data_IF_538792211045
#
_entry.id   IF_538792211045
#
_cell.length_a   1.000
_cell.length_b   1.000
_cell.length_c   1.000
_cell.angle_alpha   90.00
_cell.angle_beta   90.00
_cell.angle_gamma   90.00
#
_symmetry.space_group_name_H-M   'P 1'
#
loop_
_entity.id
_entity.type
_entity.pdbx_description
1 polymer ?
#
# COMPACT_ATOMS: atom_id res chain seq x y z
N UNK A 1 -15.65 -0.15 -9.37
CA UNK A 1 -14.71 0.90 -9.90
C UNK A 1 -13.12 0.33 -10.24
N UNK A 2 -12.48 0.32 -10.91
CA UNK A 2 -11.01 0.38 -10.97
C UNK A 2 -9.95 1.37 -10.78
N UNK A 3 -9.27 1.40 -9.97
CA UNK A 3 -8.31 3.00 -9.92
C UNK A 3 -7.15 2.67 -9.08
N UNK A 4 -6.17 3.52 -9.40
CA UNK A 4 -4.98 3.28 -8.48
C UNK A 4 -5.49 3.96 -6.94
N UNK A 5 -4.30 3.55 -5.71
CA UNK A 5 -4.29 3.89 -4.36
C UNK A 5 -4.79 5.73 -4.77
N UNK A 6 -3.76 5.94 -5.31
CA UNK A 6 -3.89 7.62 -5.37
C UNK A 6 -5.08 8.52 -5.92
N UNK A 7 -5.57 7.67 -6.55
CA UNK A 7 -7.48 7.85 -7.33
C UNK A 7 -8.17 8.06 -6.30
N UNK A 8 -8.27 7.14 -5.62
CA UNK A 8 -9.57 7.05 -4.23
C UNK A 8 -9.54 7.69 -3.55
N UNK A 9 -8.63 8.66 -2.95
CA UNK A 9 -8.29 9.89 -2.00
C UNK A 9 -10.11 10.58 -1.44
N UNK A 10 -10.67 10.68 -0.82
CA UNK A 10 -12.08 11.60 -0.67
C UNK A 10 -13.12 10.63 -1.43
N UNK A 11 -12.94 9.62 -1.62
CA UNK A 11 -14.50 8.33 -1.57
C UNK A 11 -14.31 7.44 -1.02
N UNK A 12 -15.25 6.82 -1.00
CA UNK A 12 -15.76 5.71 -0.29
C UNK A 12 -16.56 4.32 -0.57
N UNK A 13 -16.71 3.13 -0.62
CA UNK A 13 -17.05 1.87 -1.24
C UNK A 13 -17.46 1.61 0.18
N UNK A 14 -18.22 0.42 -0.20
CA UNK A 14 -19.34 -0.65 0.62
C UNK A 14 -18.23 -1.48 0.47
N UNK A 15 -17.29 -2.33 -0.40
CA UNK A 15 -16.58 -3.02 -0.33
C UNK A 15 -15.02 -2.42 -1.22
N UNK A 16 -13.83 -3.05 -0.83
CA UNK A 16 -12.81 -2.73 -1.34
C UNK A 16 -12.25 -4.10 -1.71
N UNK A 17 -11.25 -4.05 -2.54
CA UNK A 17 -10.27 -4.91 -2.66
C UNK A 17 -8.83 -4.07 -3.28
N UNK A 18 -7.73 -4.05 -2.30
CA UNK A 18 -6.48 -3.89 -2.89
C UNK A 18 -6.01 -4.88 -3.09
N UNK A 19 -5.82 -5.20 -4.33
CA UNK A 19 -4.71 -6.39 -5.12
C UNK A 19 -3.67 -6.02 -5.66
N UNK A 20 -2.61 -6.84 -5.50
CA UNK A 20 -1.20 -6.73 -5.66
C UNK A 20 0.11 -6.33 -4.84
N UNK A 21 -0.44 -6.79 -3.43
CA UNK A 21 -0.31 -6.51 -2.45
C UNK A 21 0.99 -7.22 -2.07
N UNK A 22 2.49 -6.97 -2.46
CA UNK A 22 3.57 -8.09 -2.34
C UNK A 22 4.66 -7.41 -2.70
N UNK A 23 5.72 -8.44 -1.88
CA UNK A 23 7.23 -7.51 -1.85
C UNK A 23 7.62 -7.34 -3.15
N UNK A 24 8.39 -5.84 -3.53
CA UNK A 24 7.84 -5.05 -4.63
C UNK A 24 7.61 -4.07 -5.20
N UNK A 25 6.01 -4.12 -4.82
CA UNK A 25 4.86 -3.37 -5.36
C UNK A 25 4.56 -2.65 -4.28
N UNK A 26 4.47 -3.38 -3.01
CA UNK A 26 3.80 -2.74 -1.74
C UNK A 26 4.86 -2.86 -0.67
N UNK A 27 5.58 -1.87 -0.66
CA UNK A 27 5.63 -0.37 -0.72
C UNK A 27 6.72 -0.57 -1.96
N UNK A 28 6.59 0.22 -2.94
CA UNK A 28 6.94 0.13 -4.23
C UNK A 28 8.42 0.47 -3.51
N UNK A 29 9.23 -0.24 -4.36
CA UNK A 29 10.49 -0.49 -4.22
C UNK A 29 10.91 0.46 -5.50
N UNK A 30 12.39 1.51 -5.62
CA UNK A 30 12.43 2.12 -5.96
C UNK A 30 14.17 1.58 -6.00
N UNK A 31 14.81 2.07 -7.33
CA UNK A 31 16.57 1.50 -7.61
C UNK A 31 17.13 2.05 -7.06
N UNK A 32 16.79 3.40 -6.52
CA UNK A 32 17.87 4.47 -5.99
C UNK A 32 17.06 5.47 -5.14
N UNK A 33 18.24 5.28 -3.49
CA UNK A 33 17.30 6.34 -2.51
C UNK A 33 18.26 7.65 -1.96
N UNK A 34 18.48 8.74 -2.20
CA UNK A 34 19.45 9.48 -1.66
C UNK A 34 20.22 9.40 -0.85
N UNK A 35 19.51 8.70 0.56
CA UNK A 35 19.72 8.51 1.57
C UNK A 35 18.87 7.53 2.38
N UNK A 36 19.52 6.89 3.56
CA UNK A 36 18.34 6.26 4.38
C UNK A 36 17.41 6.75 4.58
N UNK A 37 17.66 8.05 5.17
CA UNK A 37 16.27 9.43 5.87
C UNK A 37 15.21 9.26 4.22
N UNK A 38 15.35 9.33 3.15
CA UNK A 38 14.76 9.42 2.29
C UNK A 38 14.52 7.76 1.73
N UNK A 39 14.68 7.14 1.81
CA UNK A 39 13.85 5.61 1.74
C UNK A 39 13.14 5.10 2.70
N UNK A 40 13.72 5.55 4.23
CA UNK A 40 12.46 5.49 5.40
C UNK A 40 11.43 6.81 4.93
N UNK A 41 11.54 7.88 4.21
CA UNK A 41 10.59 8.94 4.21
C UNK A 41 9.28 7.89 2.97
N UNK A 42 9.95 7.32 2.01
CA UNK A 42 9.16 6.28 0.77
C UNK A 42 8.55 5.63 1.63
N UNK A 43 8.85 4.82 2.44
CA UNK A 43 8.66 3.63 2.86
C UNK A 43 7.20 4.18 3.63
N UNK A 44 7.55 5.33 4.75
CA UNK A 44 6.67 5.59 5.35
C UNK A 44 5.26 6.19 4.58
N UNK A 45 5.62 6.63 3.07
CA UNK A 45 4.51 7.87 2.01
C UNK A 45 3.53 6.53 1.83
N UNK A 46 4.46 4.71 1.18
CA UNK A 46 3.69 4.15 0.76
C UNK A 46 2.89 3.48 1.52
N UNK A 47 3.63 3.44 2.89
CA UNK A 47 2.23 3.04 4.30
C UNK A 47 1.17 3.56 4.27
N UNK A 48 1.65 5.30 4.39
CA UNK A 48 0.31 6.36 4.20
C UNK A 48 -0.69 5.70 3.35
N UNK A 49 -0.51 5.52 1.93
CA UNK A 49 -1.04 5.18 0.54
C UNK A 49 -2.03 4.01 0.72
N UNK A 50 -1.44 3.27 1.45
CA UNK A 50 -1.86 1.82 1.86
C UNK A 50 -3.04 2.01 2.85
N UNK A 51 -2.68 2.51 4.02
CA UNK A 51 -3.70 3.30 4.58
C UNK A 51 -5.14 4.01 4.40
N UNK A 52 -4.61 5.00 3.61
CA UNK A 52 -5.55 5.39 2.30
C UNK A 52 -6.45 4.52 1.91
N UNK A 53 -5.86 3.59 1.06
CA UNK A 53 -6.69 2.61 0.14
C UNK A 53 -7.52 1.97 0.87
N UNK A 54 -6.78 1.50 2.18
CA UNK A 54 -7.63 0.70 3.22
C UNK A 54 -9.06 1.41 3.93
N UNK A 55 -8.87 2.43 4.26
CA UNK A 55 -9.45 3.09 4.89
C UNK A 55 -10.77 3.65 3.69
N UNK A 56 -11.07 3.46 2.65
CA UNK A 56 -11.79 3.68 1.66
C UNK A 56 -12.71 2.69 1.54
N UNK A 57 -12.89 1.32 2.05
CA UNK A 57 -13.99 0.31 2.57
C UNK A 57 -14.57 0.74 4.24
N UNK A 58 -15.83 0.78 3.74
CA UNK A 58 -16.54 0.97 4.52
C UNK A 58 -17.16 -0.65 5.48
N UNK A 59 -17.43 -1.52 4.67
CA UNK A 59 -17.68 -2.56 5.29
C UNK A 59 -17.02 -3.55 5.73
N UNK A 60 -16.31 -3.79 4.31
CA UNK A 60 -15.26 -4.88 3.55
C UNK A 60 -14.04 -4.56 3.22
N UNK A 61 -13.19 -4.85 3.08
CA UNK A 61 -11.61 -5.08 2.81
C UNK A 61 -11.30 -6.38 2.70
N UNK A 62 -10.51 -6.49 1.31
CA UNK A 62 -10.13 -7.38 1.27
C UNK A 62 -8.62 -6.85 0.45
N UNK A 63 -7.75 -7.75 0.78
CA UNK A 63 -5.93 -7.58 0.51
C UNK A 63 -5.39 -8.54 -0.16
N UNK A 64 -4.87 -8.76 -1.76
CA UNK A 64 -4.38 -9.66 -2.41
C UNK A 64 -3.41 -9.77 -2.49
N UNK A 65 -2.21 -10.24 -2.80
CA UNK A 65 -1.03 -10.56 -3.33
C UNK A 65 -0.80 -11.80 -3.65
N UNK A 66 0.46 -12.04 -4.19
CA UNK A 66 1.38 -13.08 -4.65
C UNK A 66 2.76 -13.17 -4.73
N UNK A 67 3.18 -14.34 -4.33
CA UNK A 67 4.98 -14.20 -3.87
C UNK A 67 5.30 -14.28 -2.83
N UNK A 68 6.12 -13.56 -2.72
CA UNK A 68 6.55 -13.00 -1.24
C UNK A 68 5.93 -11.40 -0.59
N UNK A 69 5.12 -11.97 0.40
CA UNK A 69 4.27 -10.45 0.84
C UNK A 69 4.72 -10.10 1.12
N UNK A 70 4.05 -8.63 1.21
CA UNK A 70 4.41 -7.05 1.38
C UNK A 70 5.03 -7.12 2.89
N UNK A 71 6.15 -6.69 3.07
CA UNK A 71 6.40 -6.20 4.33
C UNK A 71 5.79 -5.58 4.99
N UNK A 72 4.72 -4.20 4.85
CA UNK A 72 3.75 -3.85 5.24
C UNK A 72 2.90 -4.36 5.94
N UNK A 73 2.23 -5.89 5.23
CA UNK A 73 1.68 -6.45 6.04
C UNK A 73 1.97 -7.86 7.07
N UNK A 74 3.32 -8.44 6.79
CA UNK A 74 3.71 -9.14 7.93
C UNK A 74 4.36 -8.42 8.56
N UNK A 75 4.72 -6.76 8.96
CA UNK A 75 4.80 -6.03 10.00
C UNK A 75 6.40 -6.54 10.33
N UNK A 76 7.44 -6.47 9.29
CA UNK A 76 9.10 -7.22 9.23
C UNK A 76 9.48 -5.82 8.97
N UNK A 77 9.19 -4.80 8.39
CA UNK A 77 9.98 -3.38 8.98
C UNK A 77 9.96 -2.93 9.98
N UNK A 78 9.32 -3.06 11.09
CA UNK A 78 9.55 -2.84 12.86
C UNK A 78 11.24 -3.41 13.29
#
# INVERSE_FOLDING_TARGET
>A
RLATMHRVKGLEFPCVLVAGVHRGTVPLELRDYPDDAARQAHIEQEKRLLFVAATRARDELLVTGFGDPSPLITGDDL
#
